data_IF_114839337934
#
_entry.id   IF_114839337934
#
_cell.length_a   1.000
_cell.length_b   1.000
_cell.length_c   1.000
_cell.angle_alpha   90.00
_cell.angle_beta   90.00
_cell.angle_gamma   90.00
#
_symmetry.space_group_name_H-M   'P 1'
#
loop_
_entity.id
_entity.type
_entity.pdbx_description
1 polymer ?
#
# COMPACT_ATOMS: atom_id res chain seq x y z
N UNK A 1 -12.83 6.63 -2.73
CA UNK A 1 -11.81 5.48 -3.21
C UNK A 1 -11.23 4.77 -2.02
N UNK A 2 -10.94 3.85 -1.79
CA UNK A 2 -10.04 3.54 -0.77
C UNK A 2 -9.11 3.91 -1.23
N UNK A 3 -8.29 4.05 -0.17
CA UNK A 3 -6.67 4.73 -0.02
C UNK A 3 -6.11 3.43 0.61
N UNK A 4 -4.81 3.45 0.88
CA UNK A 4 -4.18 2.22 1.87
C UNK A 4 -3.36 3.45 2.66
N UNK A 5 -2.91 2.81 4.14
CA UNK A 5 -2.90 3.93 5.39
C UNK A 5 -1.54 4.32 5.12
N UNK A 6 -1.51 5.50 5.63
CA UNK A 6 0.25 6.02 5.42
C UNK A 6 1.24 5.26 5.93
N UNK A 7 1.21 4.37 7.19
CA UNK A 7 1.64 3.42 7.51
C UNK A 7 2.36 2.14 5.93
N UNK A 8 1.58 1.96 5.27
CA UNK A 8 1.87 1.26 4.50
C UNK A 8 2.48 2.00 3.03
N UNK A 9 2.05 3.53 3.13
CA UNK A 9 3.00 4.50 2.05
C UNK A 9 4.35 4.57 2.62
N UNK A 10 4.58 4.65 3.26
CA UNK A 10 5.70 4.94 3.94
C UNK A 10 6.67 3.54 3.89
N UNK A 11 6.11 2.34 4.07
CA UNK A 11 7.05 0.99 3.08
C UNK A 11 7.37 0.73 2.33
N UNK A 12 6.22 1.25 1.83
CA UNK A 12 6.62 1.35 0.22
C UNK A 12 7.72 2.15 -0.15
N UNK A 13 7.48 3.40 -0.15
CA UNK A 13 8.52 4.24 0.21
C UNK A 13 9.97 3.94 0.35
N UNK A 14 9.63 3.76 1.61
CA UNK A 14 11.34 3.81 2.52
C UNK A 14 12.05 2.33 2.45
N UNK A 15 11.51 1.37 2.41
CA UNK A 15 11.86 -0.16 2.21
C UNK A 15 11.85 -0.94 0.54
N UNK A 16 13.30 -0.57 0.42
CA UNK A 16 13.73 -0.96 -0.92
C UNK A 16 12.84 -2.43 -1.41
N UNK A 17 13.02 -3.10 -0.41
CA UNK A 17 12.79 -5.06 -1.07
C UNK A 17 11.32 -4.88 -0.56
N UNK A 18 10.56 -3.91 0.13
CA UNK A 18 9.01 -4.30 0.47
C UNK A 18 8.15 -3.59 -1.32
N UNK A 19 8.79 -2.59 -1.54
CA UNK A 19 8.23 -2.07 -2.82
C UNK A 19 9.01 -3.00 -4.34
N UNK A 20 10.45 -3.51 -4.12
CA UNK A 20 10.12 -4.68 -5.28
C UNK A 20 9.53 -5.46 -5.30
N UNK A 21 9.54 -6.03 -3.79
CA UNK A 21 8.29 -7.34 -3.93
C UNK A 21 6.91 -7.43 -4.30
N UNK A 22 6.08 -6.12 -4.08
CA UNK A 22 5.20 -5.23 -4.81
C UNK A 22 5.11 -5.34 -6.08
N UNK A 23 5.98 -4.36 -6.48
CA UNK A 23 6.36 -4.99 -7.82
C UNK A 23 6.18 -5.86 -8.72
N UNK A 24 6.75 -6.83 -8.35
CA UNK A 24 6.89 -8.20 -9.21
C UNK A 24 5.16 -8.91 -8.47
N UNK A 25 4.70 -8.43 -7.57
CA UNK A 25 3.47 -8.91 -7.55
C UNK A 25 2.21 -7.88 -8.61
N UNK A 26 2.43 -7.07 -8.46
CA UNK A 26 1.66 -6.08 -9.58
C UNK A 26 2.34 -6.32 -10.92
N UNK A 27 3.27 -7.20 -11.57
CA UNK A 27 3.55 -7.47 -12.57
C UNK A 27 4.21 -5.57 -13.40
N UNK A 28 4.62 -4.88 -12.58
CA UNK A 28 5.14 -3.34 -13.06
C UNK A 28 6.75 -2.84 -12.36
N UNK A 29 7.05 -1.61 -13.05
CA UNK A 29 8.47 -1.73 -12.38
C UNK A 29 8.30 -0.73 -11.55
N UNK A 30 9.12 -1.25 -10.36
CA UNK A 30 9.14 -0.64 -8.64
C UNK A 30 8.88 0.82 -8.78
N UNK A 31 9.58 2.00 -9.74
CA UNK A 31 9.44 3.02 -10.18
C UNK A 31 7.68 3.57 -10.17
N UNK A 32 7.26 2.93 -10.75
CA UNK A 32 5.74 2.91 -10.94
C UNK A 32 4.98 2.63 -9.82
N UNK A 33 5.38 1.55 -8.65
CA UNK A 33 4.81 1.38 -7.44
C UNK A 33 5.12 2.23 -6.44
N UNK A 34 6.62 3.06 -6.55
CA UNK A 34 6.87 3.95 -5.74
C UNK A 34 5.73 5.96 -6.08
N UNK A 35 5.65 5.61 -7.49
CA UNK A 35 4.55 6.59 -8.53
C UNK A 35 3.29 6.34 -7.79
N UNK A 36 2.58 5.12 -7.45
CA UNK A 36 1.88 4.66 -6.82
C UNK A 36 0.95 5.13 -5.58
N UNK A 37 2.36 5.07 -5.15
CA UNK A 37 2.38 5.16 -3.10
C UNK A 37 2.50 6.98 -3.32
N UNK A 38 3.18 7.35 -4.11
CA UNK A 38 3.15 9.92 -4.11
C UNK A 38 2.02 9.90 -4.18
N UNK A 39 1.32 9.12 -4.97
CA UNK A 39 -0.11 9.74 -5.12
C UNK A 39 -1.10 8.76 -4.35
N UNK A 40 -1.10 7.88 -3.48
CA UNK A 40 -1.46 6.92 -2.67
C UNK A 40 -3.11 6.84 -3.49
N UNK A 41 -2.26 5.94 -4.91
CA UNK A 41 -3.65 5.50 -5.81
C UNK A 41 -4.53 3.99 -5.37
N UNK A 42 -5.41 4.07 -5.89
CA UNK A 42 -6.39 2.80 -5.06
C UNK A 42 -5.91 1.63 -6.10
N UNK A 43 -4.95 1.61 -7.03
CA UNK A 43 -4.21 0.46 -7.20
C UNK A 43 -3.38 -0.61 -6.28
N UNK A 44 -3.03 0.58 -5.04
CA UNK A 44 -2.28 0.07 -3.65
C UNK A 44 -3.67 -0.71 -2.81
N UNK A 45 -4.84 -0.67 -3.05
CA UNK A 45 -5.92 -1.49 -2.60
C UNK A 45 -6.34 -2.16 -3.37
N UNK A 46 -6.03 -3.04 -4.55
CA UNK A 46 -6.31 -3.83 -5.53
C UNK A 46 -6.07 -5.55 -4.71
N UNK A 47 -7.08 -6.00 -5.06
CA UNK A 47 -6.94 -7.63 -4.30
C UNK A 47 -5.55 -8.05 -3.95
N UNK A 48 -5.00 -8.25 -5.54
CA UNK A 48 -3.38 -8.96 -5.32
C UNK A 48 -2.50 -7.85 -4.31
N UNK A 49 -2.52 -6.73 -4.10
CA UNK A 49 -1.70 -5.71 -3.28
C UNK A 49 -2.06 -6.36 -1.59
N UNK A 50 -3.34 -6.20 -1.62
CA UNK A 50 -3.97 -6.54 -0.04
C UNK A 50 -3.81 -7.99 -0.04
N UNK A 51 -3.22 -9.05 -0.51
CA UNK A 51 -2.89 -10.28 -0.06
C UNK A 51 -1.67 -9.96 -0.01
N UNK A 52 -0.92 -9.80 -0.83
CA UNK A 52 1.04 -9.44 -0.49
C UNK A 52 0.74 -8.54 1.01
N UNK A 53 0.38 -7.89 1.38
CA UNK A 53 0.13 -6.98 2.34
C UNK A 53 -0.17 -8.27 4.05
N UNK A 54 -1.41 -8.33 3.54
CA UNK A 54 -1.65 -10.11 4.43
C UNK A 54 -0.41 -11.57 4.75
N UNK A 55 0.31 -11.61 3.81
CA UNK A 55 0.96 -12.42 3.91
C UNK A 55 2.17 -11.61 4.45
N UNK A 56 2.56 -10.70 4.53
CA UNK A 56 3.94 -9.77 4.83
C UNK A 56 3.27 -9.42 6.91
N UNK A 57 1.60 -10.18 6.91
CA UNK A 57 1.12 -10.04 8.19
C UNK A 57 0.89 -9.26 8.86
N UNK A 58 0.52 -7.94 7.93
CA UNK A 58 -0.52 -6.48 8.11
C UNK A 58 -1.93 -6.79 8.01
N UNK A 59 -2.39 -6.64 9.56
CA UNK A 59 -3.91 -6.11 9.50
C UNK A 59 -4.69 -5.35 8.74
N UNK A 60 -6.19 -5.38 8.19
CA UNK A 60 -6.26 -4.43 7.70
C UNK A 60 -6.33 -3.11 8.02
N UNK A 61 -6.98 -3.10 9.53
CA UNK A 61 -6.24 -1.51 9.65
C UNK A 61 -5.46 -1.04 9.50
N UNK A 62 -4.34 -1.74 9.55
CA UNK A 62 -2.50 -0.94 9.20
C UNK A 62 -2.68 -1.27 7.89
N UNK A 63 -3.00 -1.93 6.90
CA UNK A 63 -3.51 -1.83 5.64
C UNK A 63 -4.26 -0.86 5.18
N UNK A 64 -5.59 -0.40 5.31
CA UNK A 64 -6.46 0.82 4.72
C UNK A 64 -6.37 2.21 5.76
N UNK A 65 -6.72 2.52 5.05
CA UNK A 65 -6.86 4.30 5.70
C UNK A 65 -8.05 4.23 6.07
N UNK A 66 -8.34 4.27 7.38
CA UNK A 66 -9.19 4.70 8.21
C UNK A 66 -9.48 6.32 8.81
N UNK A 67 -10.48 7.04 7.91
CA UNK A 67 -10.65 8.53 8.43
C UNK A 67 -11.31 8.47 9.98
N UNK A 68 -9.91 8.81 10.84
CA UNK A 68 -10.44 9.03 12.48
C UNK A 68 -11.80 10.16 12.32
N UNK A 69 -12.81 9.55 12.42
CA UNK A 69 -13.95 10.33 12.83
C UNK A 69 -13.67 11.06 14.38
N UNK A 70 -13.01 11.97 14.17
CA UNK A 70 -13.04 13.53 15.49
C UNK A 70 -13.95 13.92 14.91
N UNK A 71 -15.03 13.57 15.37
CA UNK A 71 -16.42 14.15 15.83
C UNK A 71 -16.12 15.36 16.60
N UNK A 72 -15.88 16.46 16.47
CA UNK A 72 -16.00 17.56 17.33
C UNK A 72 -17.13 18.32 16.81
#
# INVERSE_FOLDING_TARGET
>A
MKKVSDFIVQKILKENNFSMELARILDIQQQSVLGLAKRNSNKLTLYVAVQFYKDKGFSEDEIFFKPTNNAI
#
